data_IF_251370274471
#
_entry.id   IF_251370274471
#
_cell.length_a   1.000
_cell.length_b   1.000
_cell.length_c   1.000
_cell.angle_alpha   90.00
_cell.angle_beta   90.00
_cell.angle_gamma   90.00
#
_symmetry.space_group_name_H-M   'P 1'
#
loop_
_entity.id
_entity.type
_entity.pdbx_description
1 polymer ?
#
# COMPACT_ATOMS: atom_id res chain seq x y z
N UNK A 1 3.55 -5.64 -0.20
CA UNK A 1 3.93 -4.68 0.81
C UNK A 1 5.19 -5.07 1.56
N UNK A 2 6.12 -4.13 1.69
CA UNK A 2 7.37 -4.39 2.38
C UNK A 2 7.41 -3.70 3.74
N UNK A 3 8.01 -4.36 4.72
CA UNK A 3 8.11 -3.82 6.06
C UNK A 3 9.39 -3.01 6.23
N UNK A 4 9.33 -1.73 5.89
CA UNK A 4 10.49 -0.85 5.99
C UNK A 4 10.10 0.50 6.60
N UNK A 5 11.08 1.16 7.23
CA UNK A 5 10.85 2.48 7.86
C UNK A 5 10.62 3.58 6.85
N UNK A 6 9.40 4.12 6.84
CA UNK A 6 9.07 5.18 5.90
C UNK A 6 8.13 4.72 4.81
N UNK A 7 7.53 3.55 5.00
CA UNK A 7 6.60 2.99 4.01
C UNK A 7 5.53 4.01 3.65
N UNK A 8 5.05 3.93 2.41
CA UNK A 8 4.03 4.84 1.92
C UNK A 8 2.71 4.63 2.66
N UNK A 9 1.85 5.63 2.64
CA UNK A 9 0.56 5.56 3.32
C UNK A 9 -0.58 5.55 2.31
N UNK A 10 -1.81 5.67 2.82
CA UNK A 10 -2.99 5.67 1.95
C UNK A 10 -2.84 6.68 0.82
N UNK A 11 -3.21 6.26 -0.39
CA UNK A 11 -3.12 7.14 -1.55
C UNK A 11 -1.72 7.73 -1.67
N UNK A 12 -0.72 6.87 -1.87
CA UNK A 12 0.65 7.34 -1.99
C UNK A 12 1.11 7.40 -3.43
N UNK A 13 0.53 6.55 -4.28
CA UNK A 13 0.90 6.52 -5.68
C UNK A 13 1.96 5.49 -5.98
N UNK A 14 1.80 4.30 -5.43
CA UNK A 14 2.75 3.21 -5.64
C UNK A 14 2.58 2.60 -7.03
N UNK A 15 3.56 1.80 -7.45
CA UNK A 15 3.52 1.16 -8.75
C UNK A 15 3.72 -0.34 -8.63
N UNK A 16 4.57 -0.74 -7.69
CA UNK A 16 4.84 -2.17 -7.47
C UNK A 16 4.02 -2.70 -6.29
N UNK A 17 4.19 -3.98 -6.00
CA UNK A 17 3.47 -4.62 -4.91
C UNK A 17 4.12 -4.28 -3.56
N UNK A 18 5.43 -4.53 -3.47
CA UNK A 18 6.16 -4.26 -2.24
C UNK A 18 6.65 -2.81 -2.21
N UNK A 19 5.73 -1.87 -2.43
CA UNK A 19 6.07 -0.46 -2.43
C UNK A 19 5.59 0.21 -1.13
N UNK A 20 4.49 -0.29 -0.59
CA UNK A 20 3.94 0.25 0.65
C UNK A 20 4.09 -0.74 1.80
N UNK A 21 3.66 -0.33 2.99
CA UNK A 21 3.74 -1.18 4.17
C UNK A 21 3.19 -2.57 3.88
N UNK A 22 3.49 -3.53 4.77
CA UNK A 22 3.02 -4.90 4.63
C UNK A 22 1.51 -5.04 4.84
N UNK A 23 0.91 -4.02 5.43
CA UNK A 23 -0.52 -4.02 5.70
C UNK A 23 -1.29 -3.44 4.52
N UNK A 24 -0.68 -2.48 3.83
CA UNK A 24 -1.31 -1.84 2.68
C UNK A 24 -1.14 -2.69 1.43
N UNK A 25 -1.84 -2.31 0.36
CA UNK A 25 -1.75 -3.05 -0.88
C UNK A 25 -1.83 -2.14 -2.09
N UNK A 26 -0.97 -2.40 -3.08
CA UNK A 26 -0.96 -1.60 -4.30
C UNK A 26 -1.92 -2.16 -5.34
N UNK A 27 -2.76 -1.29 -5.88
CA UNK A 27 -3.74 -1.69 -6.89
C UNK A 27 -3.12 -1.65 -8.29
N UNK A 28 -3.84 -2.22 -9.26
CA UNK A 28 -3.35 -2.23 -10.63
C UNK A 28 -3.28 -0.84 -11.23
N UNK A 29 -3.17 -0.77 -12.55
CA UNK A 29 -3.10 0.50 -13.26
C UNK A 29 -4.31 1.37 -12.93
N UNK A 30 -4.33 2.59 -13.48
CA UNK A 30 -5.44 3.49 -13.23
C UNK A 30 -5.38 4.11 -11.85
N UNK A 31 -5.61 3.30 -10.83
CA UNK A 31 -5.59 3.79 -9.45
C UNK A 31 -4.57 3.01 -8.62
N UNK A 32 -3.31 3.03 -9.06
CA UNK A 32 -2.24 2.33 -8.36
C UNK A 32 -1.81 3.11 -7.12
N UNK A 33 -2.32 2.71 -5.96
CA UNK A 33 -1.98 3.37 -4.71
C UNK A 33 -2.08 2.39 -3.53
N UNK A 34 -1.61 2.83 -2.38
CA UNK A 34 -1.64 2.00 -1.17
C UNK A 34 -3.05 1.98 -0.56
N UNK A 35 -3.67 0.82 -0.57
CA UNK A 35 -5.01 0.66 -0.01
C UNK A 35 -5.01 -0.31 1.17
N UNK A 36 -6.10 -0.31 1.93
CA UNK A 36 -6.21 -1.18 3.08
C UNK A 36 -6.67 -2.57 2.67
N UNK A 37 -5.96 -3.60 3.15
CA UNK A 37 -6.30 -4.98 2.82
C UNK A 37 -5.74 -5.93 3.87
N UNK A 38 -6.63 -6.51 4.68
CA UNK A 38 -6.20 -7.44 5.71
C UNK A 38 -6.24 -6.82 7.10
N UNK A 39 -6.16 -5.49 7.15
CA UNK A 39 -6.18 -4.78 8.42
C UNK A 39 -7.61 -4.64 8.95
N UNK A 40 -7.74 -4.48 10.26
CA UNK A 40 -9.05 -4.34 10.90
C UNK A 40 -9.58 -2.93 10.71
N UNK A 41 -10.83 -2.83 10.29
CA UNK A 41 -11.48 -1.53 10.07
C UNK A 41 -11.65 -0.78 11.39
N UNK A 42 -11.09 0.42 11.47
CA UNK A 42 -11.19 1.24 12.66
C UNK A 42 -12.64 1.39 13.11
#
# INVERSE_FOLDING_TARGET
GVDKPGCRYLFGGCKSDDDCCPRLGCKGKGHDYCAWDGTFSD
#
